data_IF_958194605468
#
_entry.id   IF_958194605468
#
_cell.length_a   1.000
_cell.length_b   1.000
_cell.length_c   1.000
_cell.angle_alpha   90.00
_cell.angle_beta   90.00
_cell.angle_gamma   90.00
#
_symmetry.space_group_name_H-M   'P 1'
#
loop_
_entity.id
_entity.type
_entity.pdbx_description
1 polymer ?
#
# COMPACT_ATOMS: atom_id res chain seq x y z
N UNK A 1 -1.58 11.18 3.83
CA UNK A 1 -2.31 10.92 5.08
C UNK A 1 -2.22 9.50 5.64
N UNK A 2 -2.30 8.39 4.98
CA UNK A 2 -1.67 7.17 5.07
C UNK A 2 -0.47 6.84 5.98
N UNK A 3 1.11 7.41 5.02
CA UNK A 3 1.93 7.47 6.11
C UNK A 3 2.08 7.95 7.25
N UNK A 4 1.90 9.31 7.63
CA UNK A 4 1.96 9.96 8.82
C UNK A 4 0.59 9.39 10.05
N UNK A 5 -0.08 8.72 9.77
CA UNK A 5 -1.06 7.45 10.75
C UNK A 5 -0.42 6.62 11.13
N UNK A 6 0.44 5.83 9.78
CA UNK A 6 0.97 4.48 10.22
C UNK A 6 2.61 4.48 10.57
N UNK A 7 3.04 5.68 10.50
CA UNK A 7 4.56 6.06 11.58
C UNK A 7 4.04 6.02 12.90
N UNK A 8 3.07 6.56 13.10
CA UNK A 8 2.94 7.02 14.92
C UNK A 8 2.03 5.46 15.14
N UNK A 9 1.32 5.44 14.67
CA UNK A 9 0.65 3.82 15.48
C UNK A 9 1.30 2.76 15.88
N UNK A 10 2.31 2.58 15.50
CA UNK A 10 2.87 1.10 16.33
C UNK A 10 3.35 1.62 17.68
N UNK A 11 4.12 3.57 17.39
CA UNK A 11 4.69 3.55 19.13
C UNK A 11 3.42 3.90 20.31
N UNK A 12 2.38 4.12 19.36
CA UNK A 12 1.41 5.05 20.47
C UNK A 12 0.39 3.55 20.82
N UNK A 13 0.29 2.69 19.95
CA UNK A 13 -0.68 1.43 20.73
C UNK A 13 0.68 0.46 21.26
N UNK A 14 1.88 1.08 21.29
CA UNK A 14 2.91 0.01 21.99
C UNK A 14 3.15 0.73 23.59
N UNK A 15 3.16 1.83 23.86
CA UNK A 15 2.37 2.67 24.69
C UNK A 15 1.25 2.91 25.04
N UNK A 16 0.10 1.95 24.65
CA UNK A 16 -1.22 1.66 25.17
C UNK A 16 -1.66 0.10 25.83
N UNK A 17 -0.02 -0.40 25.83
CA UNK A 17 -0.18 -2.21 25.73
C UNK A 17 -0.86 -2.65 24.83
N UNK A 18 -1.10 -2.37 23.59
CA UNK A 18 -2.51 -2.95 22.75
C UNK A 18 -1.57 -4.14 21.62
N UNK A 19 -0.21 -3.78 21.99
CA UNK A 19 0.84 -4.30 20.81
C UNK A 19 1.61 -4.77 21.59
N UNK A 20 2.35 -6.10 20.73
CA UNK A 20 3.52 -6.50 21.53
C UNK A 20 4.98 -5.78 21.23
N UNK A 21 5.62 -5.02 22.40
CA UNK A 21 7.05 -4.25 22.15
C UNK A 21 7.84 -4.54 21.33
N UNK A 22 7.71 -5.75 20.46
CA UNK A 22 8.81 -6.53 19.37
C UNK A 22 8.03 -5.81 18.32
N UNK A 23 6.98 -5.30 18.09
CA UNK A 23 6.28 -4.80 16.88
C UNK A 23 5.66 -3.15 17.00
N UNK A 24 6.09 -2.59 18.06
CA UNK A 24 5.97 -1.43 18.27
C UNK A 24 7.05 -0.40 17.89
N UNK A 25 7.34 -0.53 17.73
CA UNK A 25 9.24 -0.23 16.39
C UNK A 25 8.64 1.29 16.34
N UNK A 26 9.92 2.21 16.36
CA UNK A 26 9.64 3.73 15.70
C UNK A 26 9.73 3.12 13.63
N UNK A 27 9.29 3.75 13.18
CA UNK A 27 8.70 3.72 11.54
C UNK A 27 10.19 3.59 10.97
N UNK A 28 11.49 3.99 11.23
CA UNK A 28 12.23 3.73 10.44
C UNK A 28 13.05 2.60 10.83
N UNK A 29 12.55 1.58 11.91
CA UNK A 29 13.28 1.01 12.66
C UNK A 29 12.53 -0.30 12.22
N UNK A 30 11.30 -0.55 11.20
CA UNK A 30 10.96 -1.55 11.02
C UNK A 30 11.62 -2.34 10.11
N UNK A 31 12.48 -2.09 9.64
CA UNK A 31 13.57 -2.40 8.21
C UNK A 31 13.01 -1.41 7.11
N UNK A 32 12.64 -0.64 6.72
CA UNK A 32 12.25 0.15 5.52
C UNK A 32 13.67 0.82 5.86
N UNK A 33 14.18 1.30 6.67
CA UNK A 33 16.14 1.56 6.36
C UNK A 33 16.50 0.33 7.38
N UNK A 34 17.33 -0.68 6.43
CA UNK A 34 18.47 -1.36 7.20
C UNK A 34 19.08 -1.07 8.28
N UNK A 35 20.16 0.13 7.94
CA UNK A 35 20.96 0.98 8.38
C UNK A 35 20.14 1.15 10.17
N UNK A 36 19.30 1.95 10.29
CA UNK A 36 18.65 1.87 11.45
C UNK A 36 17.64 1.11 12.32
N UNK A 37 17.26 -0.51 11.62
CA UNK A 37 16.76 -1.26 12.17
C UNK A 37 16.43 -2.20 11.45
N UNK A 38 15.74 -3.42 11.82
CA UNK A 38 15.37 -4.74 11.11
C UNK A 38 14.18 -5.10 12.01
N UNK A 39 13.26 -5.91 11.37
CA UNK A 39 12.35 -6.55 12.01
C UNK A 39 11.87 -7.68 11.53
N UNK A 40 11.90 -9.40 12.31
CA UNK A 40 11.72 -10.17 11.42
C UNK A 40 10.12 -10.37 11.15
N UNK A 41 9.93 -10.48 9.88
CA UNK A 41 8.32 -10.82 9.14
C UNK A 41 8.78 -12.21 8.97
N UNK A 42 7.52 -12.79 7.86
CA UNK A 42 6.92 -13.87 7.60
C UNK A 42 8.06 -14.43 6.07
N UNK A 43 8.71 -12.99 5.74
CA UNK A 43 9.48 -13.02 4.31
C UNK A 43 10.52 -12.24 4.90
N UNK A 44 11.54 -12.43 3.69
CA UNK A 44 12.76 -11.39 3.26
C UNK A 44 12.39 -10.03 3.29
N UNK A 45 12.79 -9.18 3.80
CA UNK A 45 12.21 -7.49 3.47
C UNK A 45 12.60 -7.35 1.60
N UNK A 46 13.34 -8.06 1.22
CA UNK A 46 13.40 -7.57 -0.86
C UNK A 46 12.16 -8.53 -1.48
N UNK A 47 11.58 -10.07 -0.70
CA UNK A 47 10.58 -10.65 -1.21
C UNK A 47 9.31 -9.96 -0.97
N UNK A 48 9.47 -8.99 0.66
CA UNK A 48 8.27 -8.42 0.62
C UNK A 48 7.99 -6.91 -0.85
N UNK A 49 9.39 -6.66 -0.67
CA UNK A 49 9.22 -5.54 -1.52
C UNK A 49 9.05 -5.86 -3.17
N UNK A 50 9.29 -6.79 -3.32
CA UNK A 50 8.98 -7.54 -5.12
C UNK A 50 7.19 -7.41 -5.35
N UNK A 51 7.21 -8.42 -3.97
CA UNK A 51 5.67 -8.26 -3.48
C UNK A 51 4.79 -7.06 -3.73
N UNK A 52 5.15 -6.03 -2.89
CA UNK A 52 4.68 -5.27 -3.15
C UNK A 52 4.33 -4.40 -4.33
N UNK A 53 5.83 -4.52 -4.91
CA UNK A 53 6.16 -3.94 -6.47
C UNK A 53 4.74 -4.35 -7.01
N UNK A 54 5.08 -5.60 -7.46
CA UNK A 54 4.12 -6.45 -8.47
C UNK A 54 2.85 -6.03 -8.08
N UNK A 55 1.84 -6.07 -6.58
CA UNK A 55 0.81 -5.08 -6.51
C UNK A 55 0.93 -3.92 -6.37
N UNK A 56 1.62 -2.89 -6.30
CA UNK A 56 1.32 -1.53 -6.64
C UNK A 56 1.62 -1.26 -7.85
N UNK A 57 2.06 -1.97 -8.68
CA UNK A 57 2.66 -2.11 -9.93
C UNK A 57 1.35 -2.28 -11.00
N UNK A 58 0.58 -3.78 -10.54
CA UNK A 58 -1.07 -3.25 -11.28
C UNK A 58 -1.93 -2.56 -10.72
N UNK A 59 -1.88 -1.81 -9.29
CA UNK A 59 -2.72 -0.60 -9.11
C UNK A 59 -2.24 0.44 -9.59
N UNK A 60 -0.85 0.43 -9.68
CA UNK A 60 -1.09 2.16 -10.16
C UNK A 60 -1.08 2.25 -11.83
N UNK A 61 -0.45 1.44 -12.75
CA UNK A 61 -0.37 1.42 -13.74
C UNK A 61 -1.92 1.12 -14.35
N UNK A 62 -3.18 1.03 -13.88
CA UNK A 62 -4.00 0.63 -14.43
C UNK A 62 -4.92 2.24 -14.02
N UNK A 63 -4.53 2.68 -12.37
CA UNK A 63 -4.77 4.08 -12.22
C UNK A 63 -4.36 5.04 -13.12
N UNK A 64 -3.31 4.68 -14.18
CA UNK A 64 -2.27 5.63 -14.77
C UNK A 64 -3.25 5.80 -16.50
N UNK A 65 -3.69 4.38 -16.73
CA UNK A 65 -4.21 4.13 -17.93
C UNK A 65 -5.97 4.51 -17.66
N UNK A 66 -6.62 4.45 -16.58
CA UNK A 66 -7.34 5.55 -16.64
C UNK A 66 -7.14 6.99 -16.71
N UNK A 67 -6.48 7.77 -16.08
CA UNK A 67 -5.82 9.08 -16.30
C UNK A 67 -5.38 8.95 -17.64
N UNK A 68 -4.84 8.58 -18.30
CA UNK A 68 -4.35 8.58 -19.90
C UNK A 68 -5.76 8.13 -20.66
N UNK A 69 -6.18 7.61 -20.31
CA UNK A 69 -7.76 7.02 -21.28
C UNK A 69 -8.68 6.76 -20.58
N UNK A 70 -9.66 7.77 -20.28
CA UNK A 70 -10.63 7.73 -19.43
C UNK A 70 -12.03 6.58 -19.85
N UNK A 71 -12.33 5.61 -18.39
CA UNK A 71 -13.35 4.74 -18.66
C UNK A 71 -12.71 3.54 -19.56
N UNK A 72 -11.60 3.72 -19.83
CA UNK A 72 -10.67 2.34 -20.13
C UNK A 72 -10.99 1.00 -19.36
N UNK A 73 -10.54 1.04 -18.11
CA UNK A 73 -10.36 0.40 -17.12
C UNK A 73 -11.77 -0.26 -16.59
N UNK A 74 -12.87 -0.07 -17.31
CA UNK A 74 -13.95 -0.43 -17.22
C UNK A 74 -14.90 -1.48 -18.77
N UNK A 75 -13.77 -1.92 -18.96
CA UNK A 75 -13.54 -2.28 -20.89
C UNK A 75 -13.28 -3.56 -20.84
N UNK A 76 -12.21 -4.04 -20.43
CA UNK A 76 -10.91 -5.30 -20.68
C UNK A 76 -11.78 -5.97 -19.07
N UNK A 77 -11.82 -7.43 -19.59
CA UNK A 77 -12.16 -8.24 -18.40
C UNK A 77 -11.30 -8.27 -17.41
N UNK A 78 -11.97 -7.74 -16.00
CA UNK A 78 -10.97 -7.91 -14.91
C UNK A 78 -11.79 -8.56 -13.66
N UNK A 79 -11.93 -9.82 -13.63
CA UNK A 79 -12.42 -10.81 -12.97
C UNK A 79 -13.93 -10.32 -12.46
N UNK A 80 -14.51 -9.50 -13.49
CA UNK A 80 -16.06 -8.88 -13.06
C UNK A 80 -16.30 -7.47 -12.45
N UNK A 81 -14.64 -7.07 -12.09
CA UNK A 81 -14.56 -5.85 -11.51
C UNK A 81 -14.80 -4.60 -12.02
N UNK A 82 -14.87 -4.74 -13.53
CA UNK A 82 -14.85 -3.66 -14.55
C UNK A 82 -15.76 -2.79 -14.52
N UNK A 83 -17.23 -3.03 -13.76
CA UNK A 83 -18.20 -2.17 -13.68
C UNK A 83 -17.75 -1.01 -12.04
N UNK A 84 -17.09 -1.37 -11.70
CA UNK A 84 -16.52 -0.68 -10.73
C UNK A 84 -15.39 0.64 -11.11
N UNK A 85 -14.69 -0.12 -11.98
CA UNK A 85 -13.35 0.69 -12.46
C UNK A 85 -13.44 1.83 -13.51
N UNK A 86 -14.75 2.01 -13.96
CA UNK A 86 -14.92 2.47 -15.64
C UNK A 86 -14.57 4.16 -15.05
N UNK A 87 -14.41 4.37 -13.61
CA UNK A 87 -14.17 6.19 -13.56
C UNK A 87 -15.54 6.82 -13.84
N UNK A 88 -15.36 7.96 -13.15
CA UNK A 88 -16.39 9.24 -13.14
C UNK A 88 -15.99 9.82 -14.77
N UNK A 89 -15.26 9.82 -15.03
CA UNK A 89 -15.08 10.87 -16.15
C UNK A 89 -13.93 12.39 -15.54
N UNK A 90 -13.43 12.15 -14.49
CA UNK A 90 -12.88 13.09 -13.00
C UNK A 90 -11.75 11.58 -12.37
N UNK A 91 -10.38 11.89 -12.82
CA UNK A 91 -9.40 10.65 -12.60
C UNK A 91 -9.03 10.96 -11.15
N UNK A 92 -9.36 12.49 -10.68
CA UNK A 92 -8.62 12.50 -9.28
C UNK A 92 -9.53 11.92 -8.39
N UNK A 93 -10.89 11.26 -8.87
CA UNK A 93 -12.12 11.18 -8.36
C UNK A 93 -13.06 10.34 -9.08
N UNK A 94 -12.82 8.81 -9.11
CA UNK A 94 -13.38 8.43 -9.88
C UNK A 94 -14.51 7.55 -9.98
N UNK A 95 -15.12 8.12 -8.63
CA UNK A 95 -16.02 7.48 -7.75
C UNK A 95 -17.45 8.55 -7.93
#
# INVERSE_FOLDING_TARGET
MLGAAGEIAPETLGKLGMRPAETALPWFKTGAMPPAGTCVYWADPYTLFVLEMALMGFAEHRRFQDWAKPGTMGKQYFLGLEKGLGGSGDPAYPG
#
